data_IF_077033388527
#
_entry.id   IF_077033388527
#
_cell.length_a   1.000
_cell.length_b   1.000
_cell.length_c   1.000
_cell.angle_alpha   90.00
_cell.angle_beta   90.00
_cell.angle_gamma   90.00
#
_symmetry.space_group_name_H-M   'P 1'
#
loop_
_entity.id
_entity.type
_entity.pdbx_description
1 polymer ?
#
# COMPACT_ATOMS: atom_id res chain seq x y z
N UNK A 1 2.78 24.98 -41.12
CA UNK A 1 4.42 24.71 -40.16
C UNK A 1 4.42 25.95 -39.73
N UNK A 2 4.94 25.89 -37.97
CA UNK A 2 5.57 26.44 -37.43
C UNK A 2 5.43 27.80 -37.22
N UNK A 3 5.59 28.43 -35.63
CA UNK A 3 5.96 27.83 -34.25
C UNK A 3 5.19 28.91 -32.98
N UNK A 4 5.15 28.27 -32.32
CA UNK A 4 5.24 28.43 -30.65
C UNK A 4 5.57 30.39 -30.38
N UNK A 5 4.57 30.38 -29.76
CA UNK A 5 5.25 30.86 -27.91
C UNK A 5 3.75 32.10 -27.19
N UNK A 6 3.63 31.55 -26.30
CA UNK A 6 3.04 32.12 -24.93
C UNK A 6 3.74 31.88 -23.99
N UNK A 7 4.67 32.80 -23.18
CA UNK A 7 4.29 33.85 -22.65
C UNK A 7 4.42 33.33 -20.76
N UNK A 8 5.87 33.56 -20.51
CA UNK A 8 5.45 33.75 -18.87
C UNK A 8 5.21 35.18 -18.24
N UNK A 9 4.69 35.08 -17.40
CA UNK A 9 4.42 36.49 -16.43
C UNK A 9 3.78 37.83 -17.12
N UNK A 10 3.10 37.66 -15.78
CA UNK A 10 2.44 39.32 -15.58
C UNK A 10 1.06 39.58 -14.67
N UNK A 11 0.94 39.82 -13.40
CA UNK A 11 -0.13 40.40 -12.91
C UNK A 11 -0.36 39.69 -10.88
N UNK A 12 0.37 40.38 -10.34
CA UNK A 12 -0.03 39.87 -8.30
C UNK A 12 -0.92 41.14 -8.52
N UNK A 13 -1.66 41.21 -7.26
CA UNK A 13 -2.63 40.79 -6.27
C UNK A 13 -4.56 40.99 -6.35
N UNK A 14 -4.90 40.25 -6.90
CA UNK A 14 -6.88 40.79 -6.31
C UNK A 14 -7.13 39.88 -5.40
N UNK A 15 -7.77 40.36 -4.12
CA UNK A 15 -8.69 39.62 -3.70
C UNK A 15 -9.96 39.18 -3.78
N UNK A 16 -9.86 38.09 -4.14
CA UNK A 16 -10.95 36.96 -4.43
C UNK A 16 -10.58 36.36 -3.00
N UNK A 17 -11.49 35.96 -2.30
CA UNK A 17 -11.89 35.69 -1.16
C UNK A 17 -12.18 33.93 -2.00
N UNK A 18 -11.37 33.74 -2.02
CA UNK A 18 -11.67 32.07 -2.73
C UNK A 18 -11.73 31.15 -2.13
N UNK A 19 -12.80 31.29 -1.46
CA UNK A 19 -13.04 29.86 -0.10
C UNK A 19 -13.26 28.05 -0.99
N UNK A 20 -12.00 27.23 -0.95
CA UNK A 20 -12.12 26.33 -1.79
C UNK A 20 -13.25 25.92 -1.02
N UNK A 21 -14.50 25.57 -1.59
CA UNK A 21 -15.50 25.06 -1.18
C UNK A 21 -15.43 24.17 -1.92
N UNK A 22 -14.47 22.77 -1.37
CA UNK A 22 -14.21 22.04 -1.55
C UNK A 22 -12.71 21.11 -1.11
N UNK A 23 -12.54 21.73 0.20
CA UNK A 23 -12.54 20.86 1.32
C UNK A 23 -13.24 19.51 1.62
N UNK A 24 -13.38 18.43 0.26
CA UNK A 24 -13.71 17.27 0.45
C UNK A 24 -13.31 17.03 1.51
N UNK A 25 -13.70 17.18 2.59
CA UNK A 25 -13.25 16.22 4.10
C UNK A 25 -12.75 15.56 3.52
N UNK A 26 -11.35 15.10 3.70
CA UNK A 26 -10.57 13.76 3.68
C UNK A 26 -10.68 13.52 5.07
N UNK A 27 -12.09 12.83 5.46
CA UNK A 27 -12.69 12.15 6.53
C UNK A 27 -11.20 11.40 6.98
N UNK A 28 -10.59 12.28 8.45
CA UNK A 28 -9.05 11.31 9.02
C UNK A 28 -9.24 10.48 8.89
N UNK A 29 -9.27 9.27 8.02
CA UNK A 29 -9.02 7.79 8.42
C UNK A 29 -8.33 7.58 9.64
N UNK A 30 -8.64 7.26 10.57
CA UNK A 30 -8.94 6.72 11.70
C UNK A 30 -8.16 4.96 11.58
N UNK A 31 -7.05 4.87 12.57
CA UNK A 31 -6.70 3.67 12.92
C UNK A 31 -7.63 2.76 13.39
N UNK A 32 -8.87 1.97 13.15
CA UNK A 32 -9.34 0.88 13.95
C UNK A 32 -8.85 0.02 14.71
N UNK A 33 -9.68 -0.41 16.11
CA UNK A 33 -9.07 -0.96 16.84
C UNK A 33 -9.17 -2.50 17.20
N UNK A 34 -9.91 -2.59 15.66
CA UNK A 34 -9.75 -4.54 15.19
C UNK A 34 -8.55 -5.03 14.68
N UNK A 35 -7.86 -5.92 15.46
CA UNK A 35 -6.40 -6.75 14.79
C UNK A 35 -6.95 -8.04 13.63
N UNK A 36 -6.76 -8.17 12.70
CA UNK A 36 -6.29 -8.99 11.70
C UNK A 36 -5.54 -9.57 11.64
N UNK A 37 -5.66 -10.80 11.03
CA UNK A 37 -3.96 -11.56 10.69
C UNK A 37 -4.13 -12.18 9.12
N UNK A 38 -3.54 -12.65 8.23
CA UNK A 38 -2.93 -12.93 7.15
C UNK A 38 -1.58 -13.48 7.07
N UNK A 39 -1.86 -14.38 6.22
CA UNK A 39 -0.89 -15.20 6.19
C UNK A 39 -0.75 -15.59 4.17
N UNK A 40 0.25 -15.32 3.57
CA UNK A 40 0.78 -15.72 2.58
C UNK A 40 1.77 -16.31 2.09
N UNK A 41 1.82 -17.47 0.84
CA UNK A 41 2.90 -18.15 0.68
C UNK A 41 3.23 -17.55 -0.40
N UNK A 42 4.54 -18.48 -0.88
CA UNK A 42 5.36 -18.05 -1.88
C UNK A 42 6.03 -19.18 -2.38
N UNK A 43 6.73 -19.17 -3.54
CA UNK A 43 7.86 -19.99 -3.89
C UNK A 43 8.94 -19.07 -4.83
N UNK A 44 10.20 -19.40 -5.29
CA UNK A 44 11.58 -18.85 -5.53
C UNK A 44 12.34 -19.50 -5.82
N UNK A 45 13.57 -19.30 -6.51
CA UNK A 45 14.72 -20.09 -6.42
C UNK A 45 15.34 -20.28 -5.01
N UNK A 46 15.26 -18.78 -3.92
CA UNK A 46 15.80 -19.25 -2.91
C UNK A 46 15.02 -18.37 -1.61
N UNK A 47 14.82 -18.74 -0.42
CA UNK A 47 14.12 -18.36 0.35
C UNK A 47 14.18 -16.83 0.44
N UNK A 48 14.99 -16.27 -0.29
CA UNK A 48 14.46 -14.50 -0.16
C UNK A 48 13.68 -14.22 -1.46
N UNK A 49 13.52 -14.55 -2.57
CA UNK A 49 12.46 -15.12 -3.36
C UNK A 49 11.41 -15.11 -2.96
N UNK A 50 11.54 -16.07 -2.49
CA UNK A 50 10.33 -17.59 -1.49
C UNK A 50 9.58 -16.17 -0.71
N UNK A 51 9.96 -15.63 0.38
CA UNK A 51 9.51 -15.23 1.13
C UNK A 51 8.89 -13.41 0.28
N UNK A 52 9.64 -13.32 -0.77
CA UNK A 52 9.06 -11.80 -1.69
C UNK A 52 7.69 -12.03 -1.73
N UNK A 53 7.88 -12.75 -3.33
CA UNK A 53 6.47 -13.81 -3.10
C UNK A 53 5.21 -13.76 -2.31
N UNK A 54 5.76 -14.54 -1.37
CA UNK A 54 5.06 -14.43 0.29
C UNK A 54 3.87 -13.52 0.88
N UNK A 55 5.17 -12.29 1.00
CA UNK A 55 4.82 -11.05 1.59
C UNK A 55 3.83 -10.35 0.59
N UNK A 56 3.87 -10.60 -0.71
CA UNK A 56 2.65 -9.92 -1.80
C UNK A 56 1.71 -10.74 -1.53
N UNK A 57 1.53 -12.08 -1.81
CA UNK A 57 0.53 -12.67 -1.46
C UNK A 57 -0.69 -12.05 -0.09
N UNK A 58 0.63 -12.50 0.84
CA UNK A 58 -0.24 -11.85 2.41
C UNK A 58 -0.55 -10.57 2.19
N UNK A 59 0.18 -9.89 1.37
CA UNK A 59 -0.65 -8.12 1.45
C UNK A 59 -1.98 -8.13 0.27
N UNK A 60 -1.86 -8.87 -0.92
CA UNK A 60 -3.33 -8.73 -1.44
C UNK A 60 -4.26 -9.53 -0.41
N UNK A 61 -3.96 -10.44 0.07
CA UNK A 61 -5.17 -10.59 0.77
C UNK A 61 -5.86 -9.65 2.31
N UNK A 62 -4.42 -8.73 2.96
CA UNK A 62 -4.84 -7.79 4.06
C UNK A 62 -5.20 -6.88 3.27
N UNK A 63 -5.29 -6.45 1.64
CA UNK A 63 -5.91 -5.20 1.42
C UNK A 63 -7.22 -5.86 1.03
N UNK A 64 -7.66 -6.94 0.64
CA UNK A 64 -8.89 -7.35 0.37
C UNK A 64 -9.90 -7.26 2.02
N UNK A 65 -9.21 -7.20 3.08
CA UNK A 65 -10.05 -7.45 4.39
C UNK A 65 -10.02 -5.42 4.43
N UNK A 66 -8.52 -4.70 4.20
CA UNK A 66 -9.34 -3.55 4.72
C UNK A 66 -9.04 -2.92 2.97
N UNK A 67 -10.15 -2.16 2.47
CA UNK A 67 -10.24 -1.58 1.11
C UNK A 67 -9.97 -0.36 1.32
N UNK A 68 -9.54 0.73 2.32
CA UNK A 68 -8.97 1.67 3.03
C UNK A 68 -7.47 2.03 3.20
N UNK A 69 -7.02 1.04 3.47
CA UNK A 69 -5.99 0.59 3.29
C UNK A 69 -5.65 -0.62 5.09
N UNK A 70 -4.44 0.01 4.87
CA UNK A 70 -3.47 -1.17 6.51
C UNK A 70 -3.10 0.09 7.34
N UNK A 71 -3.13 -0.27 8.76
CA UNK A 71 -2.18 0.69 10.10
C UNK A 71 -2.07 -0.38 10.62
N UNK A 72 -0.76 -0.29 11.68
CA UNK A 72 -0.49 -0.93 12.54
C UNK A 72 0.27 -2.37 12.25
N UNK A 73 0.92 -1.90 10.85
CA UNK A 73 1.23 -3.40 10.16
C UNK A 73 2.42 -4.42 10.97
N UNK A 74 2.14 -5.79 11.64
CA UNK A 74 3.82 -6.38 12.11
C UNK A 74 3.40 -7.36 10.88
N UNK A 75 4.70 -7.54 10.45
CA UNK A 75 5.46 -8.28 9.46
C UNK A 75 5.99 -8.87 10.32
N UNK A 76 6.39 -10.69 9.63
CA UNK A 76 6.98 -11.87 10.11
C UNK A 76 7.65 -12.57 8.99
N UNK A 77 8.63 -13.00 9.09
CA UNK A 77 8.99 -14.51 8.38
C UNK A 77 8.60 -15.58 8.82
N UNK A 78 7.83 -16.29 8.44
CA UNK A 78 7.73 -17.57 8.89
C UNK A 78 8.75 -18.86 8.34
N UNK A 79 8.26 -20.24 7.72
CA UNK A 79 9.27 -21.13 7.88
C UNK A 79 9.47 -20.82 6.48
N UNK A 80 10.72 -20.98 5.34
CA UNK A 80 11.48 -21.77 4.29
C UNK A 80 11.87 -22.55 4.22
N UNK A 81 11.62 -23.56 3.08
CA UNK A 81 12.30 -24.82 2.97
C UNK A 81 12.33 -25.47 1.23
N UNK A 82 13.58 -25.92 0.73
CA UNK A 82 13.35 -26.42 -0.55
C UNK A 82 11.94 -27.40 -0.43
N UNK A 83 11.55 -27.27 -1.85
CA UNK A 83 10.87 -28.34 -1.99
C UNK A 83 10.79 -28.84 -3.17
N UNK A 84 11.54 -28.56 -4.19
CA UNK A 84 11.79 -29.44 -5.34
C UNK A 84 13.55 -28.78 -5.73
N UNK A 85 14.25 -29.38 -6.54
CA UNK A 85 15.76 -28.92 -6.72
C UNK A 85 15.65 -27.49 -7.26
N UNK A 86 16.19 -26.48 -6.39
CA UNK A 86 16.26 -25.29 -6.06
C UNK A 86 15.35 -24.34 -6.75
N UNK A 87 13.78 -25.03 -5.59
CA UNK A 87 13.04 -24.48 -5.93
C UNK A 87 12.73 -23.99 -4.29
N UNK A 88 12.18 -23.10 -3.55
CA UNK A 88 12.04 -23.09 -2.21
C UNK A 88 10.82 -22.30 -1.81
N UNK A 89 9.96 -22.64 -1.14
CA UNK A 89 8.87 -22.21 -0.32
C UNK A 89 8.88 -22.06 1.17
N UNK A 90 8.35 -20.65 0.92
CA UNK A 90 8.33 -19.71 2.12
C UNK A 90 6.74 -19.41 2.29
N UNK A 91 6.06 -19.00 4.11
CA UNK A 91 5.49 -18.55 5.02
C UNK A 91 5.72 -16.73 5.11
N UNK A 92 5.07 -16.18 5.07
CA UNK A 92 4.95 -14.68 5.43
C UNK A 92 3.57 -14.51 6.19
N UNK A 93 3.76 -14.51 7.75
CA UNK A 93 2.91 -13.33 8.12
C UNK A 93 2.51 -11.88 8.42
N UNK A 94 1.33 -11.67 8.18
CA UNK A 94 0.69 -10.08 8.86
C UNK A 94 0.08 -10.17 9.72
N UNK A 95 0.12 -9.53 10.66
CA UNK A 95 -0.61 -8.58 11.51
C UNK A 95 -1.14 -7.18 11.32
N UNK A 96 -2.58 -6.77 11.08
CA UNK A 96 -2.66 -5.29 10.58
C UNK A 96 -4.06 -4.80 11.57
N UNK A 97 -4.53 -3.19 11.71
CA UNK A 97 -5.48 -2.82 11.42
C UNK A 97 -5.86 -2.41 10.45
N UNK A 98 -7.34 -1.81 9.99
CA UNK A 98 -8.25 -1.22 8.81
C UNK A 98 -7.61 -0.04 9.12
N UNK A 99 -7.96 1.27 8.37
CA UNK A 99 -8.33 2.81 8.53
C UNK A 99 -9.91 2.12 8.16
N UNK A 100 -10.51 3.40 8.92
CA UNK A 100 -11.94 3.23 9.42
C UNK A 100 -11.88 4.92 9.57
N UNK A 101 -13.09 5.57 8.98
CA UNK A 101 -13.74 6.37 8.48
C UNK A 101 -14.19 6.97 9.86
#
# INVERSE_FOLDING_TARGET
MLPLVAACNGGDPGEEDFVPETAEASQALACGTTRHGTMGDGTGFACSGAYSTARIDARVQANAICPNGLCNVVEARGDCREIRDREYWAVYTMQFSCYEP
#
